data_IF_747651584896
#
_entry.id   IF_747651584896
#
_cell.length_a   1.000
_cell.length_b   1.000
_cell.length_c   1.000
_cell.angle_alpha   90.00
_cell.angle_beta   90.00
_cell.angle_gamma   90.00
#
_symmetry.space_group_name_H-M   'P 1'
#
loop_
_entity.id
_entity.type
_entity.pdbx_description
1 polymer ?
#
# COMPACT_ATOMS: atom_id res chain seq x y z
N UNK A 1 16.02 0.77 2.99
CA UNK A 1 15.73 -0.34 4.39
C UNK A 1 15.12 -1.22 3.77
N UNK A 2 15.40 -2.43 5.07
CA UNK A 2 15.27 -3.65 5.24
C UNK A 2 13.77 -4.10 5.20
N UNK A 3 13.00 -4.83 4.48
CA UNK A 3 11.40 -4.63 4.97
C UNK A 3 10.97 -6.22 4.88
N UNK A 4 9.87 -6.46 5.48
CA UNK A 4 9.02 -7.62 5.05
C UNK A 4 8.18 -7.61 4.13
N UNK A 5 7.69 -8.18 3.58
CA UNK A 5 6.70 -7.63 2.27
C UNK A 5 5.04 -9.20 3.06
N UNK A 6 4.08 -8.05 3.64
CA UNK A 6 2.81 -8.93 3.58
C UNK A 6 2.12 -9.11 2.65
N UNK A 7 2.09 -10.61 1.88
CA UNK A 7 1.43 -11.15 0.73
C UNK A 7 0.51 -11.77 0.73
N UNK A 8 -0.50 -11.78 0.07
CA UNK A 8 -1.42 -12.31 -0.06
C UNK A 8 -1.91 -12.96 -1.49
N UNK A 9 -1.13 -12.69 -1.83
CA UNK A 9 -1.05 -13.43 -3.15
C UNK A 9 -1.19 -13.01 -4.24
N UNK A 10 -2.56 -11.89 -4.19
CA UNK A 10 -2.92 -11.24 -4.96
C UNK A 10 -1.86 -9.99 -5.86
N UNK A 11 -2.07 -9.19 -6.59
CA UNK A 11 -2.17 -8.00 -7.70
C UNK A 11 -1.38 -7.05 -7.09
N UNK A 12 -2.41 -6.34 -5.52
CA UNK A 12 -1.69 -5.47 -4.70
C UNK A 12 -0.96 -5.44 -3.40
N UNK A 13 -0.12 -6.88 -3.45
CA UNK A 13 0.46 -6.93 -2.35
C UNK A 13 1.93 -7.38 -3.26
N UNK A 14 1.86 -8.02 -4.20
CA UNK A 14 3.07 -7.98 -4.76
C UNK A 14 3.15 -6.75 -6.05
N UNK A 15 2.26 -5.88 -6.08
CA UNK A 15 3.10 -4.64 -6.67
C UNK A 15 3.61 -3.22 -5.90
N UNK A 16 3.57 -3.54 -4.78
CA UNK A 16 3.44 -2.57 -3.76
C UNK A 16 4.56 -2.75 -2.97
N UNK A 17 5.35 -4.10 -3.12
CA UNK A 17 6.70 -4.98 -2.54
C UNK A 17 7.32 -4.49 -4.14
N UNK A 18 6.84 -4.31 -5.03
CA UNK A 18 7.41 -4.13 -7.03
C UNK A 18 8.23 -2.53 -6.60
N UNK A 19 7.09 -1.69 -6.22
CA UNK A 19 7.32 -0.24 -5.48
C UNK A 19 8.64 0.00 -4.40
N UNK A 20 8.28 -1.07 -3.01
CA UNK A 20 9.23 -1.22 -2.69
C UNK A 20 10.98 -1.02 -2.84
N UNK A 21 10.85 -2.21 -4.09
CA UNK A 21 11.91 -2.39 -4.28
C UNK A 21 12.23 -1.81 -5.24
N UNK A 22 11.74 -1.19 -6.17
CA UNK A 22 11.68 0.26 -7.17
C UNK A 22 12.85 1.16 -6.44
N UNK A 23 12.17 1.87 -5.01
CA UNK A 23 12.67 2.78 -3.99
C UNK A 23 13.54 2.65 -3.38
N UNK A 24 14.03 1.29 -3.26
CA UNK A 24 15.53 1.13 -2.63
C UNK A 24 15.32 0.23 -1.72
N UNK A 25 14.33 0.07 -1.40
CA UNK A 25 14.14 -0.98 -0.03
C UNK A 25 14.17 -2.14 -0.40
N UNK A 26 14.66 -2.94 0.61
CA UNK A 26 15.42 -4.13 0.61
C UNK A 26 13.90 -5.54 1.31
N UNK A 27 13.57 -6.58 0.21
CA UNK A 27 12.55 -6.96 0.52
C UNK A 27 13.67 -8.09 1.34
N UNK A 28 13.20 -8.26 2.48
CA UNK A 28 14.29 -9.19 3.22
C UNK A 28 13.34 -11.25 3.57
N UNK A 29 12.37 -11.11 3.85
CA UNK A 29 11.11 -12.06 3.99
C UNK A 29 9.74 -11.60 3.51
N UNK A 30 9.25 -12.39 3.51
CA UNK A 30 7.61 -12.51 3.43
C UNK A 30 6.54 -13.04 4.38
N UNK A 31 5.58 -12.21 4.62
CA UNK A 31 5.09 -12.89 5.64
C UNK A 31 3.27 -12.75 4.99
N UNK A 32 2.53 -13.38 5.62
CA UNK A 32 1.43 -13.86 5.59
C UNK A 32 0.61 -14.60 6.22
N UNK A 33 -0.63 -14.19 6.85
CA UNK A 33 -1.80 -14.74 7.41
C UNK A 33 -2.43 -15.81 6.34
N UNK A 34 -2.83 -16.47 7.03
CA UNK A 34 -3.85 -17.34 6.36
C UNK A 34 -5.27 -18.08 7.42
N UNK A 35 -5.86 -18.46 6.44
CA UNK A 35 -7.08 -19.11 7.16
C UNK A 35 -6.44 -20.24 7.96
N UNK A 36 -7.75 -20.81 9.11
CA UNK A 36 -7.57 -22.08 9.77
C UNK A 36 -7.59 -23.27 9.08
N UNK A 37 -6.88 -24.30 8.89
CA UNK A 37 -6.95 -25.36 8.24
C UNK A 37 -8.15 -26.31 8.31
N UNK A 38 -9.36 -25.82 9.41
CA UNK A 38 -10.49 -26.33 9.20
C UNK A 38 -11.61 -25.82 8.88
N UNK A 39 -11.54 -24.54 8.22
CA UNK A 39 -12.15 -23.47 7.90
C UNK A 39 -12.65 -23.02 6.54
N UNK A 40 -12.33 -24.16 5.85
CA UNK A 40 -12.27 -23.98 4.21
C UNK A 40 -11.39 -22.38 3.68
N UNK A 41 -11.28 -23.03 1.77
CA UNK A 41 -10.74 -21.63 0.98
C UNK A 41 -11.36 -20.35 1.64
N UNK A 42 -12.59 -20.12 1.41
CA UNK A 42 -13.33 -18.47 1.57
C UNK A 42 -14.00 -18.44 2.89
N UNK A 43 -13.74 -17.47 3.51
CA UNK A 43 -13.72 -17.13 4.86
C UNK A 43 -14.39 -15.64 4.72
N UNK A 44 -15.35 -15.07 5.07
CA UNK A 44 -15.65 -13.69 5.43
C UNK A 44 -14.93 -12.87 6.09
N UNK A 45 -13.52 -12.65 5.70
CA UNK A 45 -12.21 -11.54 6.64
C UNK A 45 -12.18 -10.34 5.93
N UNK A 46 -12.05 -9.53 6.25
CA UNK A 46 -12.54 -7.96 5.85
C UNK A 46 -11.01 -8.00 5.55
N UNK A 47 -10.21 -8.25 6.15
CA UNK A 47 -8.25 -7.47 5.99
C UNK A 47 -7.88 -8.76 5.23
N UNK A 48 -7.80 -9.82 4.81
CA UNK A 48 -7.38 -11.19 4.56
C UNK A 48 -7.86 -11.84 3.37
N UNK A 49 -7.18 -12.14 1.91
CA UNK A 49 -8.01 -12.67 0.85
C UNK A 49 -7.55 -13.98 1.42
N UNK A 50 -8.42 -14.96 1.54
CA UNK A 50 -8.22 -16.18 1.43
C UNK A 50 -8.41 -17.50 0.39
N UNK A 51 -8.93 -17.33 -0.85
CA UNK A 51 -8.99 -17.80 -1.58
C UNK A 51 -7.34 -17.58 -2.57
N UNK A 52 -7.39 -18.88 -2.75
CA UNK A 52 -5.81 -19.37 -2.95
C UNK A 52 -4.86 -19.28 -1.75
N UNK A 53 -4.88 -19.08 -0.99
CA UNK A 53 -4.38 -19.04 0.27
C UNK A 53 -2.99 -20.39 0.36
N UNK A 54 -3.48 -21.42 -0.32
CA UNK A 54 -2.80 -22.95 -0.95
C UNK A 54 -1.78 -22.53 -1.52
N UNK A 55 -1.51 -21.58 -2.07
CA UNK A 55 -0.38 -21.67 -3.25
C UNK A 55 0.57 -20.34 -2.67
N UNK A 56 0.47 -19.80 -1.87
CA UNK A 56 1.22 -18.81 -1.25
C UNK A 56 2.71 -19.35 -0.83
N UNK A 57 2.41 -20.82 -0.08
CA UNK A 57 3.46 -21.10 0.03
C UNK A 57 4.93 -20.78 -0.67
N UNK A 58 4.71 -21.23 -2.59
CA UNK A 58 5.49 -21.10 -3.12
C UNK A 58 5.88 -19.93 -3.93
N UNK A 59 5.34 -18.50 -3.83
CA UNK A 59 6.03 -17.23 -3.34
C UNK A 59 7.54 -16.81 -2.87
N UNK A 60 7.41 -17.82 -1.72
CA UNK A 60 9.25 -18.04 -1.01
C UNK A 60 10.16 -18.30 -2.21
N UNK A 61 9.69 -19.17 -3.15
CA UNK A 61 10.48 -19.67 -4.45
C UNK A 61 10.94 -19.08 -5.16
N UNK A 62 9.43 -17.52 -5.41
CA UNK A 62 9.47 -16.83 -6.38
C UNK A 62 10.22 -15.81 -6.87
N UNK A 63 9.79 -14.84 -5.55
CA UNK A 63 11.02 -13.77 -5.14
C UNK A 63 12.01 -13.35 -5.12
N UNK A 64 12.65 -12.63 -5.82
CA UNK A 64 14.28 -11.58 -5.29
C UNK A 64 15.15 -11.86 -3.92
N UNK A 65 15.87 -12.88 -3.95
CA UNK A 65 16.97 -12.60 -2.58
C UNK A 65 17.85 -10.48 -3.24
N UNK A 66 17.60 -10.26 -2.61
CA UNK A 66 18.31 -8.73 -2.66
C UNK A 66 19.59 -8.52 -3.25
N UNK A 67 20.47 -9.96 -2.69
CA UNK A 67 21.81 -9.91 -2.65
C UNK A 67 22.71 -10.93 -3.74
N UNK A 68 21.33 -11.33 -4.57
CA UNK A 68 22.29 -12.37 -5.63
C UNK A 68 21.33 -11.99 -6.38
N UNK A 69 21.66 -12.18 -7.77
CA UNK A 69 21.08 -11.94 -9.10
C UNK A 69 21.48 -13.60 -10.00
N UNK A 70 21.57 -14.57 -9.40
CA UNK A 70 21.90 -15.99 -9.67
C UNK A 70 20.04 -16.13 -9.83
N UNK A 71 20.12 -17.31 -10.68
CA UNK A 71 18.65 -18.16 -10.61
C UNK A 71 18.86 -18.80 -9.62
N UNK A 72 19.71 -19.79 -8.73
CA UNK A 72 20.28 -20.69 -7.40
C UNK A 72 20.34 -19.77 -6.19
N UNK A 73 20.05 -18.45 -6.17
CA UNK A 73 19.47 -18.04 -5.14
C UNK A 73 18.54 -18.55 -4.15
N UNK A 74 19.18 -18.44 -2.69
CA UNK A 74 17.98 -19.22 -1.54
C UNK A 74 16.95 -18.39 -1.87
N UNK A 75 15.98 -19.49 -1.65
CA UNK A 75 14.50 -18.86 -1.51
C UNK A 75 14.59 -17.41 -0.20
N UNK A 76 13.68 -16.63 -0.37
CA UNK A 76 13.28 -15.83 0.74
C UNK A 76 12.82 -16.61 1.92
N UNK A 77 12.82 -16.10 3.17
CA UNK A 77 12.38 -16.75 4.15
C UNK A 77 10.90 -15.99 3.93
N UNK A 78 10.20 -17.36 4.60
CA UNK A 78 8.62 -16.82 4.28
C UNK A 78 7.73 -17.28 5.94
N UNK A 79 7.26 -16.30 6.77
CA UNK A 79 6.56 -16.78 7.52
C UNK A 79 5.27 -16.54 7.86
N UNK A 80 4.34 -17.65 8.33
CA UNK A 80 2.93 -17.80 8.02
C UNK A 80 2.36 -18.31 9.65
N UNK A 81 0.93 -17.50 9.57
CA UNK A 81 0.20 -17.80 10.85
C UNK A 81 -1.18 -17.77 9.97
N UNK A 82 -1.77 -18.71 11.12
CA UNK A 82 -3.04 -18.85 10.62
C UNK A 82 -3.99 -17.91 11.65
N UNK A 83 -4.98 -17.87 11.27
CA UNK A 83 -6.14 -16.44 11.57
C UNK A 83 -6.67 -17.27 13.12
N UNK A 84 -6.69 -16.97 14.10
CA UNK A 84 -7.28 -17.53 15.10
C UNK A 84 -8.22 -16.65 15.74
N UNK A 85 -7.65 -15.15 15.56
CA UNK A 85 -8.84 -14.27 15.97
C UNK A 85 -9.49 -13.84 14.90
N UNK A 86 -11.00 -13.22 15.60
CA UNK A 86 -12.06 -12.79 15.14
C UNK A 86 -12.21 -11.40 14.73
N UNK A 87 -13.06 -10.69 13.67
CA UNK A 87 -12.72 -9.54 13.55
C UNK A 87 -13.54 -9.02 14.40
N UNK A 88 -12.93 -8.47 15.72
CA UNK A 88 -13.59 -7.99 17.07
C UNK A 88 -13.94 -6.83 17.18
N UNK A 89 -13.02 -6.25 16.67
CA UNK A 89 -13.01 -4.99 16.74
C UNK A 89 -13.33 -3.93 15.03
N UNK A 90 -14.50 -3.56 14.54
CA UNK A 90 -14.79 -2.99 13.32
C UNK A 90 -14.36 -1.59 12.86
N UNK A 91 -14.55 -1.04 14.29
CA UNK A 91 -14.60 0.39 14.15
C UNK A 91 -12.96 1.22 13.33
N UNK A 92 -13.45 2.46 12.90
CA UNK A 92 -12.60 3.16 12.03
C UNK A 92 -11.18 3.34 13.08
N UNK A 93 -11.37 3.42 14.52
CA UNK A 93 -10.60 3.57 15.50
C UNK A 93 -9.98 2.32 15.83
N UNK A 94 -9.20 1.62 16.55
CA UNK A 94 -8.31 0.12 16.77
C UNK A 94 -8.09 0.66 18.12
N UNK A 95 -8.34 0.26 19.47
CA UNK A 95 -8.07 -0.11 20.30
C UNK A 95 -8.11 -1.37 21.11
N UNK A 96 -6.77 -1.76 21.18
CA UNK A 96 -6.05 -3.35 21.83
C UNK A 96 -7.22 -3.27 23.16
N UNK A 97 -7.17 -4.40 23.50
CA UNK A 97 -7.23 -4.97 25.02
C UNK A 97 -6.65 -4.39 25.92
N UNK A 98 -5.33 -3.81 25.76
CA UNK A 98 -3.96 -2.96 26.78
C UNK A 98 -4.94 -1.62 27.16
N UNK A 99 -5.60 -1.15 26.18
CA UNK A 99 -5.59 0.30 26.11
C UNK A 99 -6.78 0.35 26.90
N UNK A 100 -7.90 -1.04 26.74
CA UNK A 100 -9.49 -0.89 27.64
C UNK A 100 -9.08 -0.80 28.77
N UNK A 101 -8.39 -1.28 29.76
CA UNK A 101 -8.33 -1.34 31.03
C UNK A 101 -8.24 -0.47 31.49
N UNK A 102 -9.01 0.82 31.35
CA UNK A 102 -9.63 2.12 32.04
C UNK A 102 -11.27 1.83 32.38
N UNK A 103 -11.80 0.94 31.51
CA UNK A 103 -13.74 0.32 31.74
C UNK A 103 -13.47 -0.91 32.02
N UNK A 104 -14.39 -0.90 33.08
CA UNK A 104 -14.64 -2.08 33.50
C UNK A 104 -15.64 -2.77 32.96
N UNK A 105 -15.63 -3.94 32.73
CA UNK A 105 -16.20 -5.06 32.10
C UNK A 105 -15.81 -6.43 31.39
N UNK A 106 -14.35 -6.94 32.22
CA UNK A 106 -13.99 -8.03 31.12
C UNK A 106 -15.39 -9.23 30.62
N UNK A 107 -15.63 -9.02 29.50
CA UNK A 107 -16.15 -9.94 29.08
C UNK A 107 -15.42 -10.95 27.85
N UNK A 108 -15.11 -11.43 28.33
CA UNK A 108 -14.76 -12.96 26.65
C UNK A 108 -14.02 -12.17 25.74
N UNK A 109 -12.57 -11.76 26.57
CA UNK A 109 -12.28 -11.00 24.48
C UNK A 109 -11.69 -12.11 23.42
N UNK A 110 -12.75 -12.13 22.19
CA UNK A 110 -12.50 -12.74 21.18
C UNK A 110 -10.85 -12.28 20.93
N UNK A 111 -9.83 -13.19 20.82
CA UNK A 111 -8.81 -12.95 20.01
C UNK A 111 -9.04 -12.03 19.14
N UNK A 112 -8.69 -11.21 18.38
CA UNK A 112 -8.37 -10.26 17.21
C UNK A 112 -7.81 -10.93 16.45
N UNK A 113 -7.84 -10.65 15.07
CA UNK A 113 -6.82 -10.99 13.86
C UNK A 113 -5.93 -10.06 13.65
N UNK A 114 -5.45 -8.75 14.31
CA UNK A 114 -5.10 -7.64 14.31
C UNK A 114 -4.27 -8.15 14.84
N UNK A 115 -3.79 -9.10 16.27
CA UNK A 115 -2.89 -9.54 17.49
C UNK A 115 -2.12 -10.70 16.88
N UNK A 116 -3.16 -11.04 16.00
CA UNK A 116 -2.16 -12.85 15.09
C UNK A 116 -1.35 -12.15 13.93
N UNK A 117 -1.62 -10.87 13.71
CA UNK A 117 -0.66 -9.77 12.66
C UNK A 117 0.82 -9.41 13.82
N UNK A 118 0.27 -8.62 14.89
CA UNK A 118 1.00 -8.36 15.74
C UNK A 118 1.92 -9.43 16.03
N UNK A 119 1.81 -10.74 16.20
CA UNK A 119 2.47 -12.15 16.68
C UNK A 119 3.04 -12.59 15.73
N UNK A 120 2.64 -12.39 14.22
CA UNK A 120 3.43 -12.87 13.05
C UNK A 120 4.66 -11.67 12.63
N UNK A 121 4.38 -10.66 12.86
CA UNK A 121 5.47 -9.75 12.50
C UNK A 121 6.38 -9.55 13.93
N UNK A 122 5.78 -10.29 14.85
CA UNK A 122 6.96 -9.80 16.26
C UNK A 122 8.09 -11.16 15.62
N UNK A 123 7.32 -12.40 15.36
CA UNK A 123 8.30 -13.51 14.93
C UNK A 123 9.37 -13.22 13.97
N UNK A 124 8.69 -12.39 12.77
CA UNK A 124 9.65 -11.77 11.32
C UNK A 124 10.78 -11.40 12.22
N UNK A 125 10.90 -10.32 13.07
CA UNK A 125 11.99 -9.01 14.04
C UNK A 125 12.49 -9.76 14.48
N UNK A 126 12.30 -11.05 15.34
CA UNK A 126 13.10 -11.95 15.96
C UNK A 126 13.93 -12.46 15.07
N UNK A 127 13.50 -13.32 14.32
CA UNK A 127 14.27 -13.60 13.15
C UNK A 127 15.20 -12.65 12.28
N UNK A 128 14.91 -12.18 11.89
CA UNK A 128 15.74 -10.89 11.62
C UNK A 128 15.47 -9.23 12.18
N UNK A 129 16.27 -8.77 12.93
CA UNK A 129 16.31 -8.47 13.48
C UNK A 129 16.74 -6.59 13.10
N UNK A 130 17.51 -6.63 12.25
CA UNK A 130 17.61 -5.66 11.04
C UNK A 130 16.16 -5.17 10.32
N UNK A 131 15.30 -5.86 10.70
CA UNK A 131 14.20 -5.40 9.40
C UNK A 131 13.59 -3.75 10.19
N UNK A 132 13.18 -3.01 9.56
CA UNK A 132 13.02 -1.70 9.95
C UNK A 132 11.60 -1.49 9.04
N UNK A 133 10.99 -2.16 8.36
CA UNK A 133 9.77 -1.99 7.88
C UNK A 133 8.95 -3.33 7.20
N UNK A 134 7.64 -2.70 6.65
CA UNK A 134 6.53 -3.67 6.40
C UNK A 134 6.10 -3.06 5.19
N UNK A 135 5.87 -3.84 3.86
CA UNK A 135 5.58 -3.69 2.67
C UNK A 135 4.04 -4.04 3.00
N UNK A 136 2.92 -3.14 2.44
CA UNK A 136 1.48 -3.03 2.57
C UNK A 136 0.63 -3.15 1.14
N UNK A 137 -0.26 -4.09 0.69
CA UNK A 137 -0.72 -3.66 -0.49
C UNK A 137 -2.17 -2.95 -0.44
N UNK A 138 -2.35 -2.27 0.35
CA UNK A 138 -3.42 -1.58 0.73
C UNK A 138 -3.68 -0.16 -0.06
N UNK A 139 -5.03 0.06 -0.76
CA UNK A 139 -5.15 0.62 -1.58
C UNK A 139 -6.32 1.36 -1.26
N UNK A 140 -7.42 1.32 -0.59
CA UNK A 140 -8.11 2.60 -0.24
C UNK A 140 -8.69 2.32 1.10
N UNK A 141 -8.58 0.81 1.56
CA UNK A 141 -9.08 0.08 3.02
C UNK A 141 -8.42 1.07 3.71
N UNK A 142 -8.98 2.04 5.09
CA UNK A 142 -8.53 2.61 6.02
C UNK A 142 -8.58 1.76 7.07
N UNK A 143 -9.74 0.94 7.05
CA UNK A 143 -9.20 -0.60 8.10
C UNK A 143 -8.35 -0.95 8.17
N UNK A 144 -7.93 -1.28 7.05
CA UNK A 144 -6.36 -2.58 6.88
C UNK A 144 -5.16 -1.96 7.10
N UNK A 145 -5.17 -0.44 7.03
CA UNK A 145 -4.29 0.76 6.64
C UNK A 145 -3.92 0.68 8.49
N UNK A 146 -4.90 1.32 8.73
CA UNK A 146 -4.77 1.74 10.30
C UNK A 146 -4.21 0.27 11.44
N UNK A 147 -4.89 -0.95 11.40
CA UNK A 147 -4.56 -1.78 11.72
C UNK A 147 -3.33 -2.29 11.71
N UNK A 148 -2.48 -2.74 10.40
CA UNK A 148 -1.38 -2.51 10.34
C UNK A 148 -0.39 -1.91 10.73
N UNK A 149 -0.46 -0.15 10.16
CA UNK A 149 0.19 1.05 11.33
C UNK A 149 0.31 0.97 12.72
N UNK A 150 -1.22 0.23 13.52
CA UNK A 150 -1.27 0.28 14.59
C UNK A 150 -0.11 -0.57 15.15
N UNK A 151 -0.39 -1.99 14.67
CA UNK A 151 0.82 -3.01 14.76
C UNK A 151 2.08 -2.61 14.46
N UNK A 152 2.97 -1.78 13.25
CA UNK A 152 3.65 -1.77 13.01
C UNK A 152 4.63 -0.43 14.23
N UNK A 153 3.76 0.46 14.54
CA UNK A 153 4.19 1.16 15.81
C UNK A 153 4.37 0.72 16.75
N UNK A 154 3.65 -0.60 17.36
CA UNK A 154 4.15 -1.11 18.72
C UNK A 154 5.35 -2.09 18.40
N UNK A 155 5.37 -2.54 17.18
CA UNK A 155 6.83 -3.06 16.77
C UNK A 155 8.15 -2.05 16.47
N UNK A 156 7.73 -0.80 16.06
CA UNK A 156 8.67 0.18 15.59
C UNK A 156 8.89 -0.10 14.40
N UNK A 157 8.50 -0.78 13.51
CA UNK A 157 8.21 -1.10 12.34
C UNK A 157 7.90 0.50 11.58
N UNK A 158 8.51 0.61 10.16
CA UNK A 158 7.72 1.72 9.20
C UNK A 158 6.75 0.93 8.52
N UNK A 159 5.31 1.68 8.25
CA UNK A 159 4.47 0.59 7.07
C UNK A 159 5.19 1.70 5.50
N UNK A 160 4.92 0.49 4.49
CA UNK A 160 5.45 1.05 2.96
C UNK A 160 4.17 0.68 2.24
N UNK A 161 3.21 1.54 2.31
CA UNK A 161 1.86 1.54 1.52
C UNK A 161 1.99 2.44 0.49
N UNK A 162 2.69 2.39 -0.60
CA UNK A 162 2.75 3.40 -2.40
C UNK A 162 1.08 3.13 -2.47
N UNK A 163 0.73 2.56 -2.45
CA UNK A 163 -0.77 1.78 -3.29
C UNK A 163 -1.56 2.88 -2.44
N UNK A 164 -1.52 3.44 -1.74
CA UNK A 164 -2.62 3.90 -0.60
C UNK A 164 -2.82 5.34 -1.64
N UNK A 165 -4.53 6.07 -1.53
CA UNK A 165 -5.19 6.37 -1.98
C UNK A 165 -4.61 6.78 -3.58
N UNK A 166 -3.96 5.86 -4.15
CA UNK A 166 -4.16 5.98 -5.84
C UNK A 166 -5.60 6.12 -6.53
N UNK A 167 -5.54 6.76 -7.89
CA UNK A 167 -6.12 6.51 -8.77
C UNK A 167 -6.34 5.14 -9.37
N UNK A 168 -7.35 4.39 -9.20
CA UNK A 168 -7.56 2.92 -8.58
C UNK A 168 -7.66 2.60 -11.22
N UNK A 169 -7.80 3.43 -11.67
CA UNK A 169 -8.12 3.47 -13.57
C UNK A 169 -6.59 3.40 -13.70
N UNK A 170 -5.33 4.44 -13.19
CA UNK A 170 -4.18 4.58 -13.32
C UNK A 170 -3.58 3.33 -12.70
N UNK A 171 -3.75 2.65 -11.47
CA UNK A 171 -3.53 2.10 -11.20
C UNK A 171 -3.53 0.65 -11.72
N UNK A 172 -4.60 0.56 -12.21
CA UNK A 172 -5.05 -0.77 -13.00
C UNK A 172 -3.85 -0.67 -14.44
N UNK A 173 -3.60 0.31 -14.88
CA UNK A 173 -3.39 0.61 -15.93
C UNK A 173 -1.24 0.29 -15.70
N UNK A 174 -1.13 1.03 -14.61
CA UNK A 174 0.35 0.94 -14.13
C UNK A 174 0.38 -0.58 -13.74
N UNK A 175 -0.44 -1.34 -13.21
CA UNK A 175 0.17 -2.71 -12.59
C UNK A 175 0.16 -3.18 -14.57
N UNK A 176 -0.88 -3.44 -15.53
CA UNK A 176 -0.72 -4.16 -16.47
C UNK A 176 0.92 -3.70 -17.29
N UNK A 177 0.54 -2.27 -17.60
CA UNK A 177 2.51 -2.01 -17.84
C UNK A 177 3.46 -2.14 -17.20
N UNK A 178 3.51 -2.13 -15.71
CA UNK A 178 4.72 -3.18 -15.26
C UNK A 178 4.55 -4.65 -15.60
N UNK A 179 3.66 -5.33 -16.29
CA UNK A 179 4.11 -6.74 -16.76
C UNK A 179 3.89 -7.60 -15.02
N UNK A 180 2.31 -6.99 -14.75
CA UNK A 180 1.78 -7.90 -13.24
C UNK A 180 1.51 -8.63 -13.95
N UNK A 181 1.19 -10.54 -14.00
CA UNK A 181 1.01 -11.33 -14.78
C UNK A 181 -0.12 -11.76 -13.37
N UNK A 182 -1.08 -10.93 -12.89
CA UNK A 182 -2.20 -11.76 -12.36
C UNK A 182 -3.63 -11.50 -12.70
N UNK A 183 -3.92 -13.13 -12.41
CA UNK A 183 -5.34 -13.66 -13.09
C UNK A 183 -6.64 -13.60 -12.33
N UNK A 184 -7.75 -13.69 -12.54
CA UNK A 184 -8.77 -13.34 -11.59
C UNK A 184 -8.71 -14.92 -11.14
N UNK A 185 -9.12 -14.73 -9.33
CA UNK A 185 -9.06 -15.87 -9.26
C UNK A 185 -10.84 -16.44 -8.57
N UNK A 186 -10.97 -15.06 -8.29
CA UNK A 186 -12.57 -14.97 -7.80
C UNK A 186 -13.10 -13.95 -8.40
N UNK A 187 -14.47 -14.01 -8.34
CA UNK A 187 -15.25 -13.04 -9.00
C UNK A 187 -16.74 -13.20 -7.83
N UNK A 188 -17.06 -12.27 -7.94
CA UNK A 188 -18.20 -12.09 -6.64
C UNK A 188 -19.21 -10.38 -7.18
N UNK A 189 -19.33 -9.78 -8.43
CA UNK A 189 -19.66 -8.83 -8.59
C UNK A 189 -20.60 -9.03 -10.31
N UNK A 190 -21.64 -7.99 -10.43
CA UNK A 190 -22.09 -7.70 -11.33
C UNK A 190 -21.20 -7.76 -12.99
N UNK A 191 -21.46 -8.55 -14.24
CA UNK A 191 -21.08 -8.39 -15.18
C UNK A 191 -19.68 -9.36 -15.19
N UNK A 192 -19.15 -9.45 -13.98
CA UNK A 192 -18.32 -10.92 -13.86
C UNK A 192 -19.08 -12.04 -14.06
N UNK A 193 -18.04 -13.00 -14.49
CA UNK A 193 -18.61 -14.69 -14.37
C UNK A 193 -17.58 -15.73 -14.59
N UNK A 194 -18.08 -16.68 -14.70
CA UNK A 194 -16.61 -18.21 -14.43
C UNK A 194 -16.03 -17.73 -15.62
N UNK A 195 -15.96 -17.41 -16.88
CA UNK A 195 -15.18 -16.94 -18.20
C UNK A 195 -13.87 -15.83 -17.92
N UNK A 196 -14.43 -15.02 -16.86
CA UNK A 196 -13.44 -14.32 -16.32
C UNK A 196 -12.16 -14.80 -15.84
N UNK A 197 -12.46 -15.96 -14.86
CA UNK A 197 -11.47 -16.26 -14.33
C UNK A 197 -10.36 -17.17 -14.89
N UNK A 198 -9.18 -17.05 -14.20
CA UNK A 198 -8.03 -17.67 -15.25
C UNK A 198 -7.43 -16.57 -16.42
N UNK A 199 -8.27 -15.36 -16.30
CA UNK A 199 -7.89 -14.54 -17.43
C UNK A 199 -7.37 -13.65 -16.79
N UNK A 200 -5.87 -12.86 -17.35
CA UNK A 200 -5.06 -11.78 -17.01
C UNK A 200 -5.49 -10.53 -16.56
N UNK A 201 -5.23 -9.74 -15.85
CA UNK A 201 -5.54 -8.41 -15.79
C UNK A 201 -5.44 -7.32 -16.79
N UNK A 202 -4.45 -7.78 -17.89
CA UNK A 202 -3.73 -7.27 -18.93
C UNK A 202 -5.41 -7.38 -20.18
N UNK A 203 -5.52 -8.76 -19.81
CA UNK A 203 -7.13 -8.97 -20.86
C UNK A 203 -8.25 -8.82 -20.67
N UNK A 204 -8.30 -8.60 -18.90
CA UNK A 204 -9.81 -8.27 -18.80
C UNK A 204 -9.75 -6.51 -18.84
N UNK A 205 -8.68 -5.94 -18.66
CA UNK A 205 -8.71 -4.10 -18.10
C UNK A 205 -9.69 -3.88 -19.07
N UNK A 206 -10.16 -3.95 -20.56
CA UNK A 206 -11.38 -3.26 -21.51
C UNK A 206 -12.30 -3.56 -20.28
N UNK A 207 -12.96 -4.35 -20.34
CA UNK A 207 -13.91 -5.07 -19.43
C UNK A 207 -14.03 -4.51 -18.14
N UNK A 208 -12.89 -3.89 -17.47
CA UNK A 208 -13.02 -4.02 -16.26
C UNK A 208 -13.37 -2.57 -16.20
N UNK A 209 -12.95 -1.70 -17.03
CA UNK A 209 -13.31 -0.29 -17.17
C UNK A 209 -14.82 -0.22 -17.72
N UNK A 210 -14.96 -0.97 -18.35
CA UNK A 210 -16.24 -0.87 -19.01
C UNK A 210 -17.39 -1.20 -17.80
N UNK A 211 -17.00 -2.15 -17.00
CA UNK A 211 -17.96 -2.08 -15.78
C UNK A 211 -17.87 -1.32 -14.99
N UNK A 212 -16.67 -0.87 -14.61
CA UNK A 212 -16.68 1.21 -13.81
C UNK A 212 -17.44 1.78 -14.22
N UNK A 213 -17.52 1.63 -15.42
CA UNK A 213 -18.33 2.84 -16.05
C UNK A 213 -20.28 2.64 -15.78
N UNK A 214 -20.04 1.45 -16.36
CA UNK A 214 -21.74 1.34 -16.38
C UNK A 214 -22.49 0.60 -15.47
N UNK A 215 -21.68 0.31 -13.65
CA UNK A 215 -22.08 -0.55 -12.82
C UNK A 215 -21.50 0.18 -11.60
N UNK A 216 -20.36 1.09 -12.09
CA UNK A 216 -19.86 1.37 -10.80
C UNK A 216 -18.39 0.76 -9.87
N UNK A 217 -18.42 -0.62 -10.32
CA UNK A 217 -17.48 -1.32 -10.38
C UNK A 217 -16.03 -0.66 -9.99
N UNK A 218 -15.58 -1.23 -8.52
CA UNK A 218 -14.06 -0.97 -8.45
C UNK A 218 -12.46 -1.74 -9.56
N UNK A 219 -11.90 -0.93 -10.51
CA UNK A 219 -11.39 -1.00 -11.43
C UNK A 219 -10.16 -2.56 -10.72
N UNK A 220 -10.18 -2.04 -9.31
CA UNK A 220 -9.25 -2.75 -8.75
C UNK A 220 -9.25 -3.65 -7.73
N UNK A 221 -10.92 -3.71 -7.47
CA UNK A 221 -11.56 -5.12 -7.04
C UNK A 221 -11.69 -4.79 -5.65
N UNK A 222 -11.18 -3.13 -5.05
CA UNK A 222 -10.87 -2.70 -3.56
C UNK A 222 -12.85 -3.21 -2.66
N UNK A 223 -13.77 -3.35 -3.79
CA UNK A 223 -15.35 -3.45 -3.12
C UNK A 223 -15.13 -5.24 -2.57
N UNK A 224 -14.35 -6.31 -2.92
CA UNK A 224 -14.43 -7.38 -3.35
C UNK A 224 -14.89 -8.33 -4.43
N UNK A 225 -15.21 -7.52 -5.57
CA UNK A 225 -15.44 -7.56 -6.73
C UNK A 225 -15.10 -8.88 -7.24
N UNK A 226 -13.41 -8.84 -6.93
CA UNK A 226 -12.59 -9.69 -7.65
C UNK A 226 -11.45 -10.25 -6.87
N UNK A 227 -11.12 -11.01 -6.71
CA UNK A 227 -9.64 -11.54 -5.93
C UNK A 227 -8.70 -12.16 -7.37
N UNK A 228 -7.65 -11.73 -7.20
CA UNK A 228 -6.69 -11.75 -7.71
C UNK A 228 -5.20 -13.35 -7.21
N UNK A 229 -4.85 -13.94 -8.43
CA UNK A 229 -3.69 -14.38 -7.61
C UNK A 229 -2.30 -13.73 -9.02
N UNK A 230 -1.23 -13.10 -8.41
CA UNK A 230 -0.20 -13.02 -9.21
C UNK A 230 0.59 -14.13 -9.74
N UNK A 231 0.60 -14.89 -11.20
CA UNK A 231 1.11 -16.05 -11.45
C UNK A 231 3.39 -15.40 -11.42
N UNK A 232 3.11 -13.98 -12.09
CA UNK A 232 4.47 -13.81 -11.89
C UNK A 232 4.11 -12.28 -12.34
N UNK A 233 5.64 -11.74 -11.68
CA UNK A 233 5.62 -10.27 -11.96
C UNK A 233 6.99 -9.85 -12.35
N UNK A 234 7.77 -8.85 -12.46
CA UNK A 234 9.10 -8.38 -12.13
C UNK A 234 9.95 -8.69 -11.15
N UNK A 235 9.32 -8.91 -9.62
CA UNK A 235 10.27 -9.17 -8.66
C UNK A 235 10.14 -10.93 -8.89
N UNK A 236 9.92 -11.58 -9.67
CA UNK A 236 9.89 -13.06 -9.39
C UNK A 236 11.04 -13.52 -10.75
N UNK A 237 11.91 -14.37 -10.27
CA UNK A 237 12.71 -15.05 -10.52
C UNK A 237 12.01 -16.74 -11.23
N UNK A 238 10.72 -17.25 -10.20
CA UNK A 238 10.14 -17.99 -10.96
C UNK A 238 8.90 -17.87 -10.61
N UNK A 239 7.40 -18.18 -12.03
CA UNK A 239 6.62 -17.96 -11.94
C UNK A 239 5.45 -19.03 -11.41
N UNK A 240 4.83 -18.83 -11.25
CA UNK A 240 3.58 -20.06 -11.10
C UNK A 240 2.77 -20.70 -12.17
N UNK A 241 2.68 -21.86 -12.15
CA UNK A 241 2.40 -22.43 -13.56
C UNK A 241 0.93 -23.19 -12.86
N UNK A 242 -0.54 -22.97 -13.32
CA UNK A 242 -1.29 -23.69 -12.70
C UNK A 242 -2.13 -24.59 -13.36
N UNK A 243 -2.19 -25.36 -12.84
CA UNK A 243 -2.73 -26.73 -13.64
C UNK A 243 -4.40 -27.55 -13.22
N UNK A 244 -4.72 -27.07 -14.04
CA UNK A 244 -6.26 -27.16 -14.43
C UNK A 244 -7.31 -26.63 -12.86
N UNK A 245 -7.17 -25.60 -12.93
CA UNK A 245 -8.04 -25.20 -11.63
C UNK A 245 -9.51 -25.60 -12.01
N UNK A 246 -10.35 -25.64 -10.86
CA UNK A 246 -11.52 -26.46 -10.97
C UNK A 246 -12.37 -24.99 -10.19
N UNK A 247 -13.55 -24.98 -10.62
CA UNK A 247 -14.25 -23.66 -10.39
C UNK A 247 -15.43 -24.36 -9.82
N UNK A 248 -15.17 -23.20 -8.49
CA UNK A 248 -16.30 -23.65 -7.40
C UNK A 248 -17.20 -22.92 -7.32
N UNK A 249 -18.67 -23.17 -7.53
CA UNK A 249 -19.67 -22.00 -7.18
C UNK A 249 -20.09 -21.91 -5.54
N UNK A 250 -19.64 -20.79 -5.17
CA UNK A 250 -20.15 -20.63 -3.18
C UNK A 250 -21.56 -20.02 -3.42
N UNK A 251 -22.16 -18.98 -3.84
CA UNK A 251 -23.29 -18.92 -4.22
C UNK A 251 -23.90 -18.35 -5.59
N UNK A 252 -25.01 -19.41 -5.71
CA UNK A 252 -25.70 -18.88 -7.46
C UNK A 252 -26.59 -17.86 -7.22
N UNK A 253 -26.05 -16.86 -8.19
CA UNK A 253 -26.88 -15.70 -8.18
C UNK A 253 -26.91 -15.33 -10.06
N UNK A 254 -27.84 -15.19 -10.83
CA UNK A 254 -28.19 -14.82 -12.20
C UNK A 254 -27.53 -13.89 -12.32
N UNK A 255 -27.13 -12.60 -11.54
CA UNK A 255 -26.63 -11.67 -12.21
C UNK A 255 -25.18 -11.21 -11.41
N UNK A 256 -24.87 -12.14 -10.35
CA UNK A 256 -23.74 -11.26 -9.59
C UNK A 256 -23.32 -12.58 -8.93
N UNK A 257 -22.66 -14.10 -9.53
CA UNK A 257 -22.54 -15.15 -9.13
C UNK A 257 -21.44 -15.10 -8.23
N UNK A 258 -21.09 -15.46 -7.06
CA UNK A 258 -19.80 -16.20 -6.39
C UNK A 258 -18.97 -17.09 -6.59
N UNK A 259 -18.22 -17.17 -8.02
CA UNK A 259 -17.35 -18.30 -8.03
C UNK A 259 -15.64 -17.80 -7.65
N UNK A 260 -15.10 -19.03 -7.17
CA UNK A 260 -13.95 -18.99 -6.98
C UNK A 260 -12.70 -20.28 -8.11
N UNK A 261 -11.79 -20.15 -7.72
CA UNK A 261 -11.27 -21.18 -8.28
C UNK A 261 -10.40 -21.63 -6.78
N UNK A 262 -10.45 -23.12 -6.85
CA UNK A 262 -9.72 -23.93 -5.85
C UNK A 262 -8.44 -24.65 -7.13
N UNK A 263 -7.42 -25.04 -6.29
CA UNK A 263 -6.25 -25.44 -6.83
C UNK A 263 -5.84 -26.79 -6.10
N UNK A 264 -5.89 -27.74 -7.00
CA UNK A 264 -5.36 -28.97 -6.39
C UNK A 264 -3.58 -29.50 -6.97
N UNK A 265 -3.17 -28.47 -8.05
CA UNK A 265 -1.76 -28.69 -8.23
C UNK A 265 -1.46 -27.61 -8.97
N UNK A 266 -0.14 -26.55 -8.20
CA UNK A 266 0.48 -25.67 -9.02
C UNK A 266 1.64 -25.80 -8.87
N UNK A 267 2.99 -25.27 -9.83
CA UNK A 267 4.06 -25.55 -9.88
C UNK A 267 4.94 -24.41 -10.09
N UNK A 268 6.17 -24.40 -9.92
CA UNK A 268 7.00 -23.58 -10.43
C UNK A 268 7.73 -23.30 -11.38
N UNK A 269 8.40 -22.80 -12.12
CA UNK A 269 9.28 -22.54 -13.19
C UNK A 269 9.94 -21.27 -13.27
N UNK A 270 11.43 -21.88 -13.54
CA UNK A 270 12.63 -21.17 -14.12
C UNK A 270 12.08 -19.51 -14.63
N UNK A 271 12.49 -18.20 -14.89
CA UNK A 271 12.49 -17.87 -15.87
C UNK A 271 13.54 -17.37 -16.43
N UNK A 272 13.39 -16.98 -17.98
CA UNK A 272 14.74 -16.42 -18.30
C UNK A 272 15.42 -15.90 -17.85
N UNK A 273 16.98 -15.82 -17.39
CA UNK A 273 17.19 -14.72 -16.98
C UNK A 273 16.98 -13.28 -17.88
N UNK A 274 17.05 -13.54 -19.19
CA UNK A 274 16.35 -12.29 -19.81
C UNK A 274 15.38 -11.32 -19.39
N UNK A 275 14.30 -12.08 -19.06
CA UNK A 275 13.31 -11.63 -18.57
C UNK A 275 13.33 -10.88 -17.21
N UNK A 276 14.19 -11.09 -16.41
CA UNK A 276 14.65 -10.63 -15.10
C UNK A 276 15.25 -9.09 -15.55
N UNK A 277 14.47 -8.13 -14.33
CA UNK A 277 15.05 -7.16 -14.58
C UNK A 277 16.24 -6.43 -14.30
N UNK A 278 17.29 -5.71 -15.36
CA UNK A 278 18.45 -5.53 -15.65
C UNK A 278 19.01 -4.35 -14.47
N UNK A 279 18.21 -4.06 -14.07
CA UNK A 279 18.96 -2.91 -12.92
C UNK A 279 17.00 -2.15 -11.90
N UNK A 280 17.65 -1.61 -10.95
CA UNK A 280 16.72 -1.61 -9.67
C UNK A 280 15.85 -0.18 -11.01
N UNK A 281 16.31 0.84 -11.99
CA UNK A 281 16.19 1.78 -12.41
C UNK A 281 15.45 1.08 -13.76
N UNK A 282 15.59 -0.12 -14.55
CA UNK A 282 14.31 -0.64 -15.11
C UNK A 282 13.19 -1.01 -14.39
N UNK A 283 13.20 -1.06 -12.99
CA UNK A 283 12.19 -1.55 -11.95
C UNK A 283 11.52 -0.11 -11.89
N UNK A 284 12.05 1.11 -11.32
CA UNK A 284 11.83 2.24 -11.74
C UNK A 284 10.50 2.86 -12.72
N UNK A 285 11.23 2.80 -14.05
CA UNK A 285 10.93 2.70 -15.20
C UNK A 285 9.67 1.98 -15.43
N UNK A 286 9.94 0.72 -14.53
CA UNK A 286 8.26 0.33 -14.97
C UNK A 286 7.09 0.58 -14.05
N UNK A 287 7.19 1.30 -13.06
CA UNK A 287 6.29 1.30 -12.29
C UNK A 287 6.19 3.16 -12.18
N UNK A 288 7.14 4.04 -12.42
CA UNK A 288 6.93 5.23 -12.93
C UNK A 288 5.86 5.49 -13.35
N UNK A 289 4.78 5.78 -12.71
CA UNK A 289 3.88 6.24 -13.18
C UNK A 289 3.76 7.67 -14.54
N UNK A 290 2.99 8.00 -15.09
CA UNK A 290 2.76 9.47 -15.79
C UNK A 290 2.36 10.11 -14.10
N UNK A 291 3.34 10.48 -13.35
CA UNK A 291 3.49 11.22 -12.03
C UNK A 291 3.49 12.56 -11.80
N UNK A 292 3.05 13.15 -13.32
CA UNK A 292 2.73 14.32 -12.84
C UNK A 292 1.01 14.53 -12.40
N UNK A 293 0.96 14.46 -10.84
CA UNK A 293 0.40 14.85 -10.57
C UNK A 293 0.71 16.39 -11.25
N UNK A 294 -0.36 17.37 -11.61
CA UNK A 294 -0.26 18.61 -12.58
C UNK A 294 0.26 19.62 -11.48
N UNK A 295 0.54 19.10 -9.75
CA UNK A 295 1.58 20.14 -8.98
C UNK A 295 2.93 19.76 -8.43
N UNK A 296 3.29 18.65 -9.56
CA UNK A 296 4.45 18.69 -9.28
C UNK A 296 5.43 17.84 -10.42
N UNK A 297 5.09 19.28 -10.97
CA UNK A 297 6.70 19.61 -11.91
C UNK A 297 7.31 20.30 -11.64
N UNK A 298 8.76 19.64 -11.04
CA UNK A 298 9.88 20.69 -10.49
C UNK A 298 10.64 20.67 -12.13
N UNK A 299 10.73 21.85 -12.23
CA UNK A 299 11.91 22.38 -13.81
C UNK A 299 13.23 21.73 -13.49
N UNK A 300 13.70 20.63 -14.37
CA UNK A 300 14.98 20.62 -14.44
C UNK A 300 15.70 21.71 -15.01
N UNK A 301 16.25 22.43 -14.45
CA UNK A 301 17.66 23.15 -14.65
C UNK A 301 18.58 22.38 -15.53
N UNK A 302 18.54 22.80 -17.28
CA UNK A 302 19.48 22.28 -17.96
C UNK A 302 19.68 23.29 -18.69
N UNK A 303 20.96 24.45 -19.45
CA UNK A 303 21.25 24.48 -20.30
C UNK A 303 20.99 25.52 -21.20
N UNK A 304 20.98 26.76 -21.01
CA UNK A 304 21.22 27.92 -22.22
C UNK A 304 21.15 27.34 -23.99
N UNK A 305 20.17 27.79 -24.66
CA UNK A 305 20.47 28.79 -25.71
C UNK A 305 19.00 29.43 -26.39
N UNK A 306 19.10 30.82 -26.40
CA UNK A 306 18.31 31.44 -27.30
C UNK A 306 16.58 31.44 -27.93
N UNK A 307 15.90 32.56 -27.32
CA UNK A 307 14.72 32.41 -28.34
C UNK A 307 14.30 33.31 -29.16
N UNK A 308 13.34 33.14 -30.05
CA UNK A 308 12.46 33.99 -30.03
C UNK A 308 11.23 34.06 -31.17
N UNK A 309 9.93 34.34 -31.34
CA UNK A 309 8.81 34.68 -29.86
C UNK A 309 7.42 34.22 -30.14
N UNK A 310 6.49 34.22 -29.16
CA UNK A 310 5.15 34.46 -29.83
C UNK A 310 4.47 34.93 -28.07
N UNK A 311 3.91 36.12 -27.77
CA UNK A 311 3.72 37.21 -26.60
C UNK A 311 2.40 36.14 -26.42
N UNK A 312 2.17 36.28 -24.87
CA UNK A 312 1.46 35.90 -23.90
C UNK A 312 1.56 36.93 -22.67
N UNK A 313 1.05 37.93 -22.11
CA UNK A 313 1.40 38.45 -21.29
C UNK A 313 1.13 38.13 -19.62
N UNK A 314 1.26 37.56 -19.12
CA UNK A 314 1.90 37.25 -17.83
C UNK A 314 3.06 37.77 -17.63
N UNK A 315 3.24 39.05 -16.88
CA UNK A 315 4.11 39.68 -16.23
C UNK A 315 4.61 39.07 -15.20
N UNK A 316 5.86 38.14 -15.17
CA UNK A 316 6.61 37.49 -14.07
C UNK A 316 7.36 38.47 -13.18
N UNK A 317 7.60 38.81 -12.11
CA UNK A 317 8.34 39.88 -11.71
C UNK A 317 9.54 39.27 -11.75
N UNK A 318 10.65 39.94 -12.10
CA UNK A 318 12.27 39.20 -11.26
C UNK A 318 12.03 38.61 -10.23
N UNK A 319 12.77 37.53 -9.94
CA UNK A 319 13.18 37.69 -8.77
C UNK A 319 14.56 37.85 -8.51
N UNK A 320 14.71 39.22 -7.84
CA UNK A 320 15.77 39.61 -7.19
C UNK A 320 15.66 39.63 -5.41
N UNK A 321 15.82 38.72 -5.14
CA UNK A 321 16.98 38.22 -4.35
C UNK A 321 16.42 36.70 -3.73
N UNK A 322 17.46 35.95 -3.25
CA UNK A 322 17.78 35.19 -2.62
C UNK A 322 17.07 35.71 -1.20
N UNK A 323 15.41 35.53 -1.19
CA UNK A 323 14.71 35.82 -0.01
C UNK A 323 14.13 33.61 0.29
N UNK A 324 14.67 33.38 1.45
CA UNK A 324 14.10 32.83 1.96
C UNK A 324 12.72 33.27 2.19
N UNK A 325 11.47 33.63 1.34
CA UNK A 325 10.34 33.34 1.54
C UNK A 325 9.65 33.22 2.53
N UNK A 326 9.34 33.76 3.49
CA UNK A 326 8.66 32.85 4.07
C UNK A 326 6.85 33.10 3.79
N UNK A 327 6.90 32.13 3.20
CA UNK A 327 5.53 31.90 2.11
C UNK A 327 3.80 31.62 3.84
N UNK A 328 3.56 32.57 3.93
CA UNK A 328 2.64 32.46 4.80
C UNK A 328 1.32 31.18 4.52
N UNK A 329 1.28 30.61 5.78
CA UNK A 329 0.30 28.84 5.13
C UNK A 329 -1.16 29.83 4.67
N UNK A 330 -1.50 28.78 3.84
CA UNK A 330 -2.39 29.30 2.87
C UNK A 330 -3.82 28.20 3.46
N UNK A 331 -5.05 29.25 4.00
CA UNK A 331 -6.10 28.72 4.48
C UNK A 331 -7.28 28.64 3.38
N UNK A 332 -7.79 27.32 3.66
CA UNK A 332 -9.09 27.37 2.26
C UNK A 332 -10.16 26.78 2.80
N UNK A 333 -11.13 27.06 2.55
CA UNK A 333 -12.73 26.21 2.86
C UNK A 333 -12.95 25.52 1.43
N UNK A 334 -13.25 24.31 1.34
CA UNK A 334 -13.74 23.61 0.47
C UNK A 334 -14.98 22.81 0.59
N UNK A 335 -15.90 23.11 0.62
CA UNK A 335 -17.25 22.31 1.13
C UNK A 335 -17.39 22.88 2.72
N UNK A 336 -17.13 21.28 3.25
CA UNK A 336 -17.29 21.60 4.69
C UNK A 336 -15.46 21.00 5.09
N UNK A 337 -14.97 20.82 4.41
CA UNK A 337 -13.43 20.77 4.81
C UNK A 337 -12.44 21.81 4.72
N UNK A 338 -11.86 22.19 5.62
CA UNK A 338 -10.75 23.19 5.78
C UNK A 338 -9.36 22.80 5.62
N UNK A 339 -8.32 23.24 4.46
CA UNK A 339 -7.27 22.91 3.92
C UNK A 339 -6.41 24.09 4.98
N UNK A 340 -5.42 23.81 4.94
CA UNK A 340 -3.82 23.88 5.60
C UNK A 340 -2.97 23.66 4.89
N UNK A 341 -1.92 24.88 4.35
CA UNK A 341 -1.34 24.20 3.29
C UNK A 341 -0.08 25.09 2.92
N UNK A 342 1.18 24.69 2.70
CA UNK A 342 2.09 25.70 2.53
C UNK A 342 2.76 25.98 3.65
N UNK A 343 2.67 25.13 4.70
CA UNK A 343 3.36 25.24 6.32
C UNK A 343 4.79 24.54 6.31
N UNK A 344 5.50 26.23 6.71
CA UNK A 344 7.10 25.55 6.33
C UNK A 344 7.43 25.68 8.03
N UNK A 345 8.70 25.10 7.92
CA UNK A 345 9.15 25.55 9.80
C UNK A 345 9.62 26.62 9.57
N UNK A 346 9.31 27.88 10.66
CA UNK A 346 9.88 29.07 10.93
C UNK A 346 11.13 29.00 11.33
N UNK A 347 11.73 30.34 10.57
CA UNK A 347 13.67 30.49 10.53
C UNK A 347 14.10 29.20 10.20
N UNK A 348 15.47 29.62 10.38
CA UNK A 348 16.04 28.23 10.58
C UNK A 348 16.70 27.33 11.70
N UNK A 349 16.02 26.34 11.79
CA UNK A 349 15.45 25.21 12.18
C UNK A 349 17.04 24.69 12.79
N UNK A 350 17.56 24.41 14.18
CA UNK A 350 18.86 23.79 14.44
C UNK A 350 18.87 22.19 13.77
N UNK A 351 17.80 21.65 13.90
CA UNK A 351 17.57 20.17 13.28
C UNK A 351 16.22 19.56 12.98
N UNK A 352 16.09 18.58 11.96
CA UNK A 352 15.02 18.07 11.93
C UNK A 352 13.84 18.11 12.53
N UNK A 353 14.06 17.78 13.82
CA UNK A 353 12.68 17.20 14.61
C UNK A 353 12.29 18.63 15.40
N UNK A 354 13.25 19.88 15.43
CA UNK A 354 12.52 21.24 15.43
C UNK A 354 12.11 21.79 14.35
N UNK A 355 12.20 21.36 13.07
CA UNK A 355 11.97 21.85 12.14
C UNK A 355 10.26 20.97 11.71
N UNK A 356 10.03 19.75 12.05
CA UNK A 356 8.95 19.13 12.29
C UNK A 356 7.89 19.94 13.32
N UNK A 357 8.54 20.15 14.34
CA UNK A 357 7.69 20.53 15.51
C UNK A 357 7.00 21.92 15.22
N UNK A 358 8.14 23.01 14.83
CA UNK A 358 7.82 24.26 13.78
C UNK A 358 6.69 24.28 13.05
N UNK A 359 6.69 23.48 12.14
CA UNK A 359 5.44 23.05 11.43
C UNK A 359 4.59 22.51 12.13
N UNK A 360 4.17 21.66 13.01
CA UNK A 360 3.05 21.22 13.77
C UNK A 360 2.65 21.92 14.51
N UNK A 361 3.35 22.77 15.79
CA UNK A 361 2.88 24.18 15.85
C UNK A 361 2.09 25.21 15.65
N UNK A 362 2.40 25.29 13.89
CA UNK A 362 1.82 26.52 13.09
C UNK A 362 0.23 25.87 13.15
N UNK A 363 0.60 24.26 12.12
CA UNK A 363 -0.49 23.68 12.02
C UNK A 363 -1.89 23.28 12.68
N UNK A 364 -1.47 23.95 14.37
CA UNK A 364 -2.05 23.99 15.64
C UNK A 364 -2.57 24.89 16.12
N UNK A 365 -1.67 25.73 15.88
CA UNK A 365 -2.23 27.32 16.58
C UNK A 365 -2.92 27.90 14.86
N UNK A 366 -2.92 27.19 13.47
CA UNK A 366 -4.12 27.96 12.64
C UNK A 366 -5.64 27.30 12.98
N UNK A 367 -5.28 25.92 13.07
CA UNK A 367 -6.68 25.02 13.54
C UNK A 367 -6.69 25.61 14.73
N UNK A 368 -6.31 26.18 15.74
CA UNK A 368 -7.30 26.68 16.83
C UNK A 368 -7.92 27.94 16.63
N UNK A 369 -7.24 28.85 15.81
CA UNK A 369 -8.09 29.76 15.09
C UNK A 369 -9.39 29.67 14.68
N UNK A 370 -9.55 28.43 13.94
CA UNK A 370 -10.96 28.33 13.39
C UNK A 370 -11.49 27.41 14.25
N UNK A 371 -11.32 27.16 15.93
CA UNK A 371 -11.82 26.16 16.54
C UNK A 371 -11.70 25.04 16.41
N UNK A 372 -10.66 24.42 15.88
CA UNK A 372 -10.67 23.02 15.27
C UNK A 372 -9.52 22.70 16.68
N UNK A 373 -9.25 20.98 16.38
CA UNK A 373 -8.17 20.81 17.41
C UNK A 373 -7.45 19.83 16.22
N UNK A 374 -6.34 20.09 16.04
CA UNK A 374 -5.16 19.28 14.94
C UNK A 374 -5.34 17.13 15.22
N UNK A 375 -5.49 16.88 16.90
CA UNK A 375 -5.57 15.90 17.55
C UNK A 375 -6.77 15.18 17.16
N UNK A 376 -7.99 16.16 16.98
CA UNK A 376 -9.42 15.51 16.86
C UNK A 376 -10.19 15.50 15.47
N UNK A 377 -9.46 17.05 15.19
CA UNK A 377 -10.93 17.09 13.74
C UNK A 377 -9.32 17.02 12.60
N UNK A 378 -8.30 16.74 12.36
CA UNK A 378 -7.69 16.46 11.47
C UNK A 378 -8.00 15.10 10.95
N UNK A 379 -8.24 15.09 9.41
CA UNK A 379 -8.85 13.36 8.68
C UNK A 379 -8.05 13.29 7.53
N UNK A 380 -6.90 14.37 7.48
CA UNK A 380 -5.88 14.14 6.18
C UNK A 380 -4.40 15.04 6.57
N UNK A 381 -3.84 14.43 6.38
CA UNK A 381 -2.29 15.58 6.07
C UNK A 381 -1.59 14.93 5.02
N UNK A 382 -1.08 15.65 4.16
CA UNK A 382 0.19 15.49 3.36
C UNK A 382 1.94 15.96 3.77
N UNK A 383 2.30 15.19 4.18
CA UNK A 383 3.69 15.42 4.61
C UNK A 383 4.95 15.37 3.91
N UNK A 384 5.19 16.42 3.31
CA UNK A 384 6.14 15.99 2.01
C UNK A 384 8.13 16.40 2.81
N UNK A 385 8.82 15.27 2.93
CA UNK A 385 10.31 15.40 3.30
C UNK A 385 11.11 14.92 1.97
N UNK A 386 12.15 15.94 1.78
CA UNK A 386 13.19 15.88 0.98
C UNK A 386 13.78 14.58 0.53
N UNK A 387 14.15 13.33 2.31
CA UNK A 387 14.21 12.10 2.04
C UNK A 387 13.90 11.02 2.99
N UNK A 388 13.15 9.66 2.02
CA UNK A 388 12.41 9.13 3.03
C UNK A 388 12.89 8.37 4.01
N UNK A 389 14.59 8.48 4.14
CA UNK A 389 15.13 8.22 5.08
C UNK A 389 15.30 9.10 6.31
N UNK A 390 14.83 10.09 6.10
CA UNK A 390 14.22 10.74 7.51
C UNK A 390 13.05 10.44 8.12
N UNK A 391 11.96 9.61 7.04
CA UNK A 391 10.25 10.12 7.60
C UNK A 391 10.36 8.80 8.95
N UNK A 392 11.09 7.97 9.82
CA UNK A 392 11.23 7.65 11.03
C UNK A 392 11.31 8.90 12.10
N UNK A 393 12.30 9.94 11.70
CA UNK A 393 12.61 10.85 12.51
C UNK A 393 11.07 11.82 12.37
N UNK A 394 10.88 11.79 11.57
CA UNK A 394 9.77 12.88 11.24
C UNK A 394 8.38 12.67 12.08
N UNK A 395 8.14 11.25 11.65
CA UNK A 395 7.05 10.49 12.45
C UNK A 395 7.17 10.70 13.90
N UNK A 396 8.13 10.21 14.47
CA UNK A 396 8.26 10.77 16.08
C UNK A 396 7.78 11.70 16.11
N UNK A 397 8.25 12.86 15.49
CA UNK A 397 7.76 14.43 16.39
C UNK A 397 6.55 14.58 16.03
N UNK A 398 5.91 14.19 14.60
CA UNK A 398 4.54 14.77 13.86
C UNK A 398 3.47 13.91 14.87
N UNK A 399 3.96 12.49 15.29
CA UNK A 399 2.74 11.51 16.30
C UNK A 399 2.80 12.29 17.71
N UNK A 400 3.46 12.90 17.80
CA UNK A 400 3.16 13.86 19.44
C UNK A 400 1.97 14.59 19.34
N UNK A 401 1.31 15.54 18.40
CA UNK A 401 0.66 16.03 18.08
C UNK A 401 -0.82 15.85 18.05
N UNK A 402 -0.69 14.32 18.03
CA UNK A 402 -2.27 13.23 17.71
C UNK A 402 -1.99 12.88 19.19
N UNK A 403 -3.75 12.19 19.36
CA UNK A 403 -3.78 11.42 20.75
C UNK A 403 -3.61 9.80 20.20
N UNK A 404 -4.91 9.25 20.18
CA UNK A 404 -4.62 7.56 19.72
C UNK A 404 -4.72 7.82 18.04
N UNK A 405 -3.72 7.65 17.33
CA UNK A 405 -3.05 7.37 15.85
C UNK A 405 -3.80 8.96 14.93
N UNK A 406 -2.49 8.81 14.74
CA UNK A 406 -2.40 10.46 13.62
C UNK A 406 -3.25 10.17 12.73
N UNK A 407 -3.60 11.68 12.17
CA UNK A 407 -3.89 11.79 10.86
C UNK A 407 -3.67 10.85 9.62
N UNK A 408 -4.75 10.36 8.81
CA UNK A 408 -3.95 9.53 7.48
C UNK A 408 -2.66 10.06 7.06
N UNK A 409 -1.63 10.13 6.31
CA UNK A 409 -0.38 10.41 5.56
C UNK A 409 -0.51 9.93 4.71
#
# INVERSE_FOLDING_TARGET
MKAVALISGGKDSCFNALHCVANGHQIVALANLHPPADQGDELDSHMYQTVGHNVIPLYAQCFFHPESTAIDAPPLPMFRRAISGTSASIGISYDNAADRQSSEGAAQEALDEVEDLFELLSEVKRAIPDVQGVSVGAILSTYQRVRVEHVCQRLGLTVLAYLWQQDQVALLDSMVRAGMNSVLIKVAAMGLNGRHLGRSLAQLQPHLLKMHADFDLHPCGEGGEYETLTLDCPLFRRRLVLHQPTVVEHSPDEMAPVLFYSFDHVTVEDKDPSELPCSYDALRELIAPSLCDPLIQVPAISGASEPEPITNNLRILPSSSTTTAESNPVVKQVGPLLTFSAIRPRGNPDSLESAVDSVMQQATSLAAQHGLSIARDAIFATVLVRNMSDFARVNAVYGKYFGINPAAR
#
